data_IF_693603770430
#
_entry.id   IF_693603770430
#
_cell.length_a   1.000
_cell.length_b   1.000
_cell.length_c   1.000
_cell.angle_alpha   90.00
_cell.angle_beta   90.00
_cell.angle_gamma   90.00
#
_symmetry.space_group_name_H-M   'P 1'
#
loop_
_entity.id
_entity.type
_entity.pdbx_description
1 polymer ?
#
# COMPACT_ATOMS: atom_id res chain seq x y z
N UNK A 1 -4.93 -12.29 -5.93
CA UNK A 1 -5.61 -12.57 -4.05
C UNK A 1 -4.51 -13.32 -3.88
N UNK A 2 -4.01 -12.49 -2.61
CA UNK A 2 -3.23 -12.92 -1.31
C UNK A 2 -4.10 -12.96 0.15
N UNK A 3 -4.23 -14.29 0.00
CA UNK A 3 -5.40 -15.23 1.58
C UNK A 3 -4.49 -15.75 2.48
N UNK A 4 -5.06 -16.13 3.20
CA UNK A 4 -4.52 -17.53 4.11
C UNK A 4 -2.91 -17.28 4.58
N UNK A 5 -2.32 -17.83 4.05
CA UNK A 5 -1.14 -17.94 4.66
C UNK A 5 0.10 -17.64 3.66
N UNK A 6 -0.40 -17.20 2.16
CA UNK A 6 0.25 -16.60 1.60
C UNK A 6 0.88 -15.27 1.67
N UNK A 7 2.05 -15.00 1.16
CA UNK A 7 2.32 -13.51 1.32
C UNK A 7 2.74 -12.82 -0.02
N UNK A 8 2.88 -12.13 -0.60
CA UNK A 8 3.31 -11.39 -1.94
C UNK A 8 3.49 -9.70 -1.57
N UNK A 9 5.10 -9.68 -2.08
CA UNK A 9 5.92 -8.52 -2.23
C UNK A 9 6.08 -7.93 -3.65
N UNK A 10 5.21 -6.92 -4.22
CA UNK A 10 6.07 -6.31 -5.21
C UNK A 10 6.93 -5.26 -5.32
N UNK A 11 7.43 -5.37 -5.93
CA UNK A 11 8.65 -4.21 -6.21
C UNK A 11 8.72 -4.16 -7.69
N UNK A 12 8.67 -2.27 -7.60
CA UNK A 12 8.46 -1.59 -8.73
C UNK A 12 10.21 -1.04 -8.92
N UNK A 13 10.90 -1.25 -10.10
CA UNK A 13 11.87 -0.57 -10.35
C UNK A 13 12.14 0.18 -11.89
N UNK A 14 13.35 0.67 -11.81
CA UNK A 14 13.34 1.53 -13.16
C UNK A 14 13.71 -0.07 -14.00
N UNK A 15 14.35 -0.59 -13.79
CA UNK A 15 14.96 -1.95 -14.86
C UNK A 15 14.39 -2.88 -14.87
N UNK A 16 13.62 -3.10 -13.84
CA UNK A 16 13.00 -4.59 -13.77
C UNK A 16 11.09 -4.30 -14.04
N UNK A 17 10.83 -3.11 -14.27
CA UNK A 17 9.32 -2.59 -14.38
C UNK A 17 8.97 -3.28 -12.90
N UNK A 18 7.85 -4.04 -13.07
CA UNK A 18 6.65 -4.59 -11.58
C UNK A 18 7.12 -5.86 -11.71
N UNK A 19 7.89 -6.58 -10.90
CA UNK A 19 7.94 -7.77 -10.10
C UNK A 19 6.70 -8.30 -9.06
N UNK A 20 6.45 -9.42 -9.15
CA UNK A 20 5.89 -9.87 -7.12
C UNK A 20 6.90 -11.08 -7.04
N UNK A 21 7.03 -11.31 -5.83
CA UNK A 21 7.03 -12.07 -5.00
C UNK A 21 6.28 -12.80 -4.74
N UNK A 22 5.61 -14.30 -4.47
CA UNK A 22 4.21 -14.55 -3.61
C UNK A 22 5.04 -15.93 -3.49
N UNK A 23 4.50 -16.50 -2.57
CA UNK A 23 4.38 -17.61 -1.81
C UNK A 23 3.64 -17.90 -0.31
N UNK A 24 3.90 -18.57 0.26
CA UNK A 24 3.66 -19.01 1.88
C UNK A 24 4.62 -18.56 2.61
N UNK A 25 4.20 -17.65 3.53
CA UNK A 25 4.90 -17.16 4.26
C UNK A 25 4.88 -17.85 5.86
N UNK A 26 4.13 -18.80 6.06
CA UNK A 26 4.24 -19.39 7.21
C UNK A 26 3.76 -20.63 6.93
N UNK A 27 3.65 -21.86 7.60
CA UNK A 27 3.26 -23.61 7.51
C UNK A 27 4.85 -24.46 7.90
N UNK A 28 4.55 -25.16 8.47
CA UNK A 28 5.09 -26.73 8.57
C UNK A 28 6.54 -27.04 7.72
N UNK A 29 5.72 -27.46 6.53
CA UNK A 29 6.54 -27.53 5.34
C UNK A 29 7.05 -26.71 4.38
N UNK A 30 6.58 -25.19 4.29
CA UNK A 30 7.19 -24.48 3.93
C UNK A 30 8.39 -23.68 4.74
N UNK A 31 8.41 -23.77 5.90
CA UNK A 31 8.98 -23.43 6.95
C UNK A 31 10.19 -24.28 6.56
N UNK A 32 10.11 -25.73 7.09
CA UNK A 32 10.97 -26.77 6.93
C UNK A 32 11.75 -26.52 5.18
N UNK A 33 10.79 -26.54 4.66
CA UNK A 33 11.59 -26.35 3.15
C UNK A 33 12.44 -25.38 3.04
N UNK A 34 12.30 -23.82 3.25
CA UNK A 34 13.14 -22.76 2.91
C UNK A 34 14.44 -23.55 4.16
N UNK A 35 14.29 -23.36 5.04
CA UNK A 35 15.09 -23.91 6.24
C UNK A 35 16.18 -25.10 5.15
N UNK A 36 16.29 -26.20 4.75
CA UNK A 36 16.61 -27.27 4.34
C UNK A 36 17.35 -26.15 3.01
N UNK A 37 16.93 -25.68 2.40
CA UNK A 37 16.86 -24.97 1.46
C UNK A 37 18.30 -24.60 1.55
N UNK A 38 18.32 -23.46 2.51
CA UNK A 38 19.30 -22.37 2.76
C UNK A 38 20.86 -23.12 3.87
N UNK A 39 20.55 -24.39 4.32
CA UNK A 39 20.96 -25.34 4.76
C UNK A 39 21.99 -26.20 3.18
N UNK A 40 21.45 -26.42 2.55
CA UNK A 40 22.27 -27.06 1.28
C UNK A 40 23.01 -26.03 0.79
N UNK A 41 22.29 -24.70 0.13
CA UNK A 41 23.12 -23.66 -0.31
C UNK A 41 24.61 -23.17 0.63
N UNK A 42 24.24 -23.29 1.74
CA UNK A 42 26.02 -22.69 2.65
C UNK A 42 26.48 -23.92 2.71
N UNK A 43 26.06 -25.13 2.47
CA UNK A 43 26.67 -25.73 2.49
C UNK A 43 27.82 -26.15 1.02
N UNK A 44 27.09 -25.89 0.16
CA UNK A 44 27.49 -25.92 -1.63
C UNK A 44 29.10 -24.55 -1.43
N UNK A 45 28.18 -23.68 -0.66
CA UNK A 45 28.88 -22.69 -0.53
C UNK A 45 30.21 -22.27 0.21
N UNK A 46 30.24 -23.22 0.91
CA UNK A 46 30.83 -23.18 2.62
C UNK A 46 32.56 -22.88 1.93
N UNK A 47 33.03 -23.07 1.00
CA UNK A 47 34.67 -22.39 0.39
C UNK A 47 34.37 -21.54 -0.63
N UNK A 48 33.01 -21.33 -1.04
CA UNK A 48 33.13 -19.84 -1.91
C UNK A 48 33.41 -18.47 -1.48
N UNK A 49 34.08 -17.80 -1.52
CA UNK A 49 34.43 -16.21 -1.12
C UNK A 49 33.07 -15.44 -1.85
N UNK A 50 32.46 -15.07 -1.43
CA UNK A 50 31.37 -14.24 -2.71
C UNK A 50 32.38 -12.95 -2.50
N UNK A 51 32.35 -12.61 -3.92
CA UNK A 51 33.23 -11.14 -4.02
C UNK A 51 32.48 -9.84 -3.84
N UNK A 52 31.43 -9.67 -3.89
CA UNK A 52 30.15 -9.45 -3.75
C UNK A 52 29.67 -8.74 -2.43
N UNK A 53 30.22 -8.01 -1.71
CA UNK A 53 30.12 -7.29 -0.92
C UNK A 53 28.49 -6.15 -0.84
N UNK A 54 28.03 -6.55 -0.01
CA UNK A 54 26.57 -5.52 -0.19
C UNK A 54 27.75 -3.98 0.64
N UNK A 55 27.54 -2.81 -0.28
CA UNK A 55 27.90 -1.90 -0.27
C UNK A 55 26.80 -1.12 0.69
N UNK A 56 27.23 -0.83 2.19
CA UNK A 56 26.10 -0.32 3.02
C UNK A 56 26.31 1.65 2.36
N UNK A 57 25.03 1.46 1.98
CA UNK A 57 25.19 3.47 1.58
C UNK A 57 24.00 3.65 2.57
N UNK A 58 24.25 4.81 3.08
CA UNK A 58 23.60 5.51 4.06
C UNK A 58 22.85 6.72 3.19
N UNK A 59 22.87 6.48 1.87
CA UNK A 59 22.26 7.44 0.87
C UNK A 59 20.83 6.85 0.66
N UNK A 60 19.83 7.33 1.23
CA UNK A 60 18.18 6.89 0.28
C UNK A 60 18.29 7.36 -1.10
N UNK A 61 19.21 7.82 -2.24
CA UNK A 61 18.78 8.36 -3.56
C UNK A 61 17.82 7.78 -4.58
N UNK A 62 18.27 6.11 -3.86
CA UNK A 62 17.85 5.39 -4.70
C UNK A 62 16.30 4.68 -4.64
N UNK A 63 15.80 5.34 -3.72
CA UNK A 63 14.70 4.82 -2.70
C UNK A 63 14.05 6.49 -3.68
N UNK A 64 12.66 6.62 -4.17
CA UNK A 64 11.58 7.29 -4.09
C UNK A 64 11.04 7.92 -2.96
N UNK A 65 10.93 9.53 -2.88
CA UNK A 65 10.34 9.77 -1.37
C UNK A 65 9.16 9.13 -1.02
N UNK A 66 8.25 8.94 -0.04
CA UNK A 66 7.33 8.03 0.20
C UNK A 66 6.22 9.19 -0.43
N UNK A 67 6.12 9.99 0.19
CA UNK A 67 5.35 11.10 -0.35
C UNK A 67 5.44 11.25 -1.25
N UNK A 68 5.80 11.40 -2.17
CA UNK A 68 5.64 11.56 -3.57
C UNK A 68 5.45 10.38 -4.43
N UNK A 69 4.98 9.24 -3.72
CA UNK A 69 4.20 8.45 -4.52
C UNK A 69 2.85 8.40 -4.64
N UNK A 70 2.24 8.68 -6.05
CA UNK A 70 0.90 8.51 -6.32
C UNK A 70 0.13 6.95 -6.28
N UNK A 71 -0.95 6.83 -5.79
CA UNK A 71 -1.91 5.68 -5.86
C UNK A 71 -3.53 6.22 -5.03
N UNK A 72 -3.94 5.53 -5.62
CA UNK A 72 -5.27 5.45 -5.27
C UNK A 72 -5.46 4.99 -4.14
N UNK A 73 -6.31 5.65 -3.16
CA UNK A 73 -6.70 5.06 -1.41
C UNK A 73 -7.69 4.67 -1.53
N UNK A 74 -7.45 3.49 -0.99
CA UNK A 74 -8.66 2.74 0.36
C UNK A 74 -8.98 3.24 1.30
N UNK A 75 -10.30 3.87 1.88
CA UNK A 75 -10.56 4.35 2.76
C UNK A 75 -11.66 3.77 3.63
N UNK A 76 -11.28 3.59 5.01
CA UNK A 76 -12.52 3.33 5.71
C UNK A 76 -12.81 4.52 6.83
N UNK A 77 -13.66 4.97 6.69
CA UNK A 77 -14.47 6.26 7.60
C UNK A 77 -15.49 5.36 8.65
N UNK A 78 -15.71 6.36 9.67
CA UNK A 78 -16.78 5.87 11.16
C UNK A 78 -18.11 6.38 10.43
N UNK A 79 -19.65 5.74 10.66
CA UNK A 79 -20.47 5.88 10.32
C UNK A 79 -20.48 7.61 9.84
N UNK A 80 -20.96 8.14 9.03
CA UNK A 80 -21.50 9.58 8.82
C UNK A 80 -22.28 10.11 7.57
N UNK A 81 -22.73 10.62 7.14
CA UNK A 81 -23.88 11.39 6.52
C UNK A 81 -22.76 11.02 4.94
N UNK A 82 -23.35 10.04 4.03
CA UNK A 82 -22.57 10.38 2.56
C UNK A 82 -22.57 11.56 2.12
N UNK A 83 -23.57 12.16 1.98
CA UNK A 83 -23.60 13.41 1.31
C UNK A 83 -22.39 14.57 1.68
N UNK A 84 -22.47 14.57 3.12
CA UNK A 84 -21.47 14.97 4.15
C UNK A 84 -19.90 14.93 3.81
N UNK A 85 -19.77 13.13 3.25
CA UNK A 85 -18.91 12.84 3.12
C UNK A 85 -18.17 13.65 1.92
N UNK A 86 -19.29 13.07 0.54
CA UNK A 86 -19.13 13.11 -0.58
C UNK A 86 -18.65 15.13 -1.05
N UNK A 87 -19.13 16.06 0.11
CA UNK A 87 -19.15 17.15 -0.16
C UNK A 87 -17.25 17.84 0.16
N UNK A 88 -17.38 16.93 1.61
CA UNK A 88 -15.74 17.10 1.78
C UNK A 88 -14.39 16.48 1.22
N UNK A 89 -14.66 15.76 0.38
CA UNK A 89 -14.30 15.45 -0.87
C UNK A 89 -13.87 15.71 -1.94
N UNK A 90 -15.06 16.58 -3.08
CA UNK A 90 -15.06 17.13 -3.65
C UNK A 90 -14.38 18.51 -3.72
N UNK A 91 -14.55 18.94 -2.49
CA UNK A 91 -13.77 20.29 -1.72
C UNK A 91 -12.68 19.99 -1.76
N UNK A 92 -11.88 18.89 -1.43
CA UNK A 92 -10.52 18.90 -1.38
C UNK A 92 -10.27 18.96 -2.83
N UNK A 93 -10.75 17.85 -3.77
CA UNK A 93 -10.21 17.78 -4.47
C UNK A 93 -10.11 19.09 -5.19
N UNK A 94 -11.20 19.86 -5.22
CA UNK A 94 -10.87 21.71 -5.92
C UNK A 94 -10.35 22.41 -5.34
N UNK A 95 -9.65 22.02 -4.13
CA UNK A 95 -8.81 23.15 -2.97
C UNK A 95 -7.49 22.73 -4.02
N UNK A 96 -7.29 21.20 -4.51
CA UNK A 96 -5.73 20.75 -4.95
C UNK A 96 -5.99 20.64 -6.37
N UNK A 97 -6.90 21.58 -7.42
CA UNK A 97 -7.18 21.73 -8.69
C UNK A 97 -7.12 20.28 -9.42
N UNK A 98 -7.47 19.29 -8.70
CA UNK A 98 -7.36 17.93 -9.40
C UNK A 98 -8.91 17.75 -9.83
N UNK A 99 -8.98 17.49 -11.01
CA UNK A 99 -10.08 16.77 -11.96
C UNK A 99 -10.62 15.62 -11.11
N UNK A 100 -12.02 15.41 -11.27
CA UNK A 100 -12.77 14.37 -10.68
C UNK A 100 -13.73 13.95 -11.84
N UNK A 101 -12.78 12.91 -12.64
CA UNK A 101 -14.07 12.36 -13.49
C UNK A 101 -14.68 10.65 -13.82
N UNK A 102 -14.26 10.38 -12.13
CA UNK A 102 -14.92 9.30 -11.94
C UNK A 102 -15.89 9.06 -11.35
N UNK A 103 -17.27 8.47 -10.86
CA UNK A 103 -18.35 8.51 -10.09
C UNK A 103 -17.61 7.48 -8.47
N UNK A 104 -17.62 8.43 -7.58
CA UNK A 104 -17.50 7.91 -6.42
C UNK A 104 -18.16 6.42 -5.95
N UNK A 105 -17.68 5.26 -6.07
CA UNK A 105 -18.36 4.04 -5.08
C UNK A 105 -18.14 4.04 -3.83
N UNK A 106 -19.35 3.85 -3.08
CA UNK A 106 -19.60 3.56 -2.04
C UNK A 106 -19.65 2.35 -1.28
N UNK A 107 -18.64 1.26 -0.52
CA UNK A 107 -19.68 0.45 0.12
C UNK A 107 -19.78 0.62 1.76
N UNK A 108 -21.08 0.16 1.81
CA UNK A 108 -21.05 -0.13 3.17
C UNK A 108 -21.02 -1.57 3.70
N UNK A 109 -19.69 -1.32 4.52
CA UNK A 109 -19.14 -2.60 5.22
C UNK A 109 -20.25 -3.45 5.88
N UNK A 110 -19.86 -4.98 6.12
CA UNK A 110 -20.48 -5.96 6.99
C UNK A 110 -21.29 -5.82 8.57
N UNK A 111 -20.21 -4.61 9.37
CA UNK A 111 -20.72 -4.15 10.27
C UNK A 111 -22.15 -3.17 10.16
N UNK A 112 -21.98 -2.39 8.97
CA UNK A 112 -23.44 -1.86 9.06
C UNK A 112 -23.01 -0.06 9.36
N UNK A 113 -22.17 0.09 10.19
CA UNK A 113 -21.75 0.90 10.84
C UNK A 113 -20.76 2.03 9.41
N UNK A 114 -19.58 1.58 9.23
CA UNK A 114 -18.76 2.38 8.49
C UNK A 114 -18.73 1.99 7.35
N UNK A 115 -18.48 2.95 6.50
CA UNK A 115 -18.64 3.11 5.28
C UNK A 115 -16.66 3.22 4.79
N UNK A 116 -16.77 2.65 3.29
CA UNK A 116 -15.70 2.57 2.76
C UNK A 116 -15.83 2.48 1.21
N UNK A 117 -14.53 3.54 0.49
CA UNK A 117 -14.34 4.03 -0.79
C UNK A 117 -12.80 3.93 -1.11
N UNK A 118 -12.91 3.98 -2.31
CA UNK A 118 -12.00 4.44 -3.10
C UNK A 118 -11.98 5.58 -3.90
N UNK A 119 -10.62 7.00 -3.86
CA UNK A 119 -10.36 7.81 -4.09
C UNK A 119 -10.66 7.63 -5.87
N UNK A 120 -11.46 8.91 -5.75
CA UNK A 120 -11.09 8.96 -7.82
C UNK A 120 -10.46 8.63 -8.06
N UNK A 121 -9.59 9.69 -8.00
CA UNK A 121 -8.46 9.81 -8.75
C UNK A 121 -6.85 9.68 -7.94
N UNK A 122 -6.11 8.95 -8.34
CA UNK A 122 -4.64 8.96 -7.46
C UNK A 122 -4.21 10.34 -6.59
N UNK A 123 -3.40 10.07 -5.51
CA UNK A 123 -3.29 10.84 -4.96
C UNK A 123 -1.80 11.09 -4.23
N UNK A 124 -1.32 11.76 -3.97
CA UNK A 124 0.31 11.51 -3.34
C UNK A 124 -0.13 11.37 -2.04
N UNK A 125 1.24 10.31 -1.20
CA UNK A 125 0.91 10.66 0.19
C UNK A 125 0.37 11.97 0.95
N UNK A 126 1.60 12.95 0.44
CA UNK A 126 1.41 13.94 1.08
C UNK A 126 -0.10 15.02 0.88
N UNK A 127 -0.74 14.21 -0.17
CA UNK A 127 -2.40 15.06 -0.75
C UNK A 127 -3.14 14.04 0.72
N UNK A 128 -3.23 12.73 0.50
CA UNK A 128 -3.59 12.08 1.42
C UNK A 128 -3.56 12.45 2.90
N UNK A 129 -2.65 12.54 3.52
CA UNK A 129 -2.68 13.39 4.74
C UNK A 129 -3.32 14.62 4.82
N UNK A 130 -3.44 15.24 3.75
CA UNK A 130 -4.57 16.56 3.73
C UNK A 130 -5.87 16.26 3.61
N UNK A 131 -6.17 15.14 3.04
CA UNK A 131 -7.49 14.73 2.84
C UNK A 131 -8.18 14.13 3.95
N UNK A 132 -6.87 13.10 4.54
CA UNK A 132 -7.89 12.61 6.17
C UNK A 132 -7.93 13.77 7.32
N UNK A 133 -7.05 14.89 7.09
CA UNK A 133 -7.09 15.71 8.16
C UNK A 133 -8.15 16.59 7.86
N UNK A 134 -8.63 16.98 6.59
CA UNK A 134 -9.58 17.93 6.16
C UNK A 134 -11.23 16.82 6.83
N UNK A 135 -11.19 15.85 6.56
CA UNK A 135 -12.31 15.02 7.02
C UNK A 135 -12.02 14.60 8.31
N UNK A 136 -11.57 14.97 9.07
CA UNK A 136 -11.15 14.79 10.66
C UNK A 136 -11.73 16.01 11.08
N UNK A 137 -11.10 17.31 10.88
CA UNK A 137 -11.79 18.31 11.35
C UNK A 137 -13.41 18.69 10.93
N UNK A 138 -13.28 17.96 9.53
CA UNK A 138 -14.63 18.00 9.52
C UNK A 138 -15.95 16.83 10.36
N UNK A 139 -15.54 15.88 11.18
CA UNK A 139 -16.28 15.08 12.18
C UNK A 139 -16.51 13.95 11.33
N UNK A 140 -15.50 13.81 10.37
CA UNK A 140 -15.89 12.40 9.96
C UNK A 140 -14.12 11.57 10.03
N UNK A 141 -14.77 10.31 11.21
CA UNK A 141 -13.23 9.55 11.68
C UNK A 141 -12.89 8.64 10.22
N UNK A 142 -11.21 8.91 9.97
CA UNK A 142 -10.88 7.92 9.29
C UNK A 142 -10.69 7.13 10.14
N UNK A 143 -10.86 5.45 9.64
CA UNK A 143 -10.57 4.43 10.87
C UNK A 143 -9.13 3.58 10.19
N UNK A 144 -9.49 3.18 8.89
CA UNK A 144 -8.22 3.01 8.24
C UNK A 144 -7.87 3.82 6.44
N UNK A 145 -6.62 3.82 5.76
CA UNK A 145 -6.20 3.84 5.23
C UNK A 145 -5.10 3.26 4.70
N UNK A 146 -5.27 2.71 2.82
CA UNK A 146 -4.36 1.70 2.41
C UNK A 146 -4.35 2.02 0.64
N UNK A 147 -3.08 2.12 -0.02
CA UNK A 147 -2.59 2.00 -0.97
C UNK A 147 -3.17 0.90 -1.61
N UNK A 148 -4.19 1.40 -2.97
CA UNK A 148 -4.52 0.72 -4.11
C UNK A 148 -3.26 0.36 -5.29
N UNK A 149 -2.58 -0.79 -5.43
CA UNK A 149 -1.89 -1.14 -6.52
C UNK A 149 -2.59 -1.04 -7.70
N UNK A 150 -2.47 -0.46 -8.76
CA UNK A 150 -3.16 -0.91 -10.19
C UNK A 150 -2.29 -1.21 -11.25
#
# INVERSE_FOLDING_TARGET
RVDDVFNAIMVYGDAIDKTMFYGRGAGKFPTASAVLGDVIDAVKHARTVFSQAWEPSDDNRFLAPLAERTSRMYLKVSKCDPQQMFRKLYDFYASQKIAVDAQLSLARLKDGENIAFLTPTELTEAQCDMLVAQMTTGGIQVISRMPVLN
#
